data_IF_932207213415
#
_entry.id   IF_932207213415
#
_cell.length_a   1.000
_cell.length_b   1.000
_cell.length_c   1.000
_cell.angle_alpha   90.00
_cell.angle_beta   90.00
_cell.angle_gamma   90.00
#
_symmetry.space_group_name_H-M   'P 1'
#
loop_
_entity.id
_entity.type
_entity.pdbx_description
1 polymer ?
#
# COMPACT_ATOMS: atom_id res chain seq x y z
N UNK A 1 -11.65 -35.30 19.66
CA UNK A 1 -10.53 -34.55 19.46
C UNK A 1 -11.38 -34.14 17.78
N UNK A 2 -11.97 -32.66 17.54
CA UNK A 2 -12.75 -31.88 16.63
C UNK A 2 -11.35 -31.61 15.62
N UNK A 3 -11.62 -32.25 14.74
CA UNK A 3 -10.84 -31.67 13.65
C UNK A 3 -11.92 -30.45 13.26
N UNK A 4 -11.16 -29.40 12.52
CA UNK A 4 -12.32 -27.87 12.20
C UNK A 4 -12.18 -28.82 10.53
N UNK A 5 -13.22 -28.10 10.45
CA UNK A 5 -13.47 -28.35 8.80
C UNK A 5 -12.11 -27.74 8.27
N UNK A 6 -11.83 -27.90 6.96
CA UNK A 6 -10.94 -27.37 6.42
C UNK A 6 -11.56 -26.64 5.79
N UNK A 7 -10.81 -24.96 5.76
CA UNK A 7 -11.25 -23.85 5.73
C UNK A 7 -11.05 -24.20 3.64
N UNK A 8 -11.93 -23.96 3.33
CA UNK A 8 -12.16 -23.86 1.50
C UNK A 8 -11.46 -22.82 0.73
N UNK A 9 -10.11 -23.02 1.05
CA UNK A 9 -9.75 -21.64 0.24
C UNK A 9 -9.73 -21.95 -1.53
N UNK A 10 -10.55 -20.44 -1.80
CA UNK A 10 -10.36 -20.85 -3.48
C UNK A 10 -9.18 -21.21 -4.42
N UNK A 11 -9.35 -21.76 -5.41
CA UNK A 11 -8.11 -22.04 -6.19
C UNK A 11 -7.49 -21.02 -6.93
N UNK A 12 -6.37 -20.71 -6.54
CA UNK A 12 -5.36 -19.79 -7.28
C UNK A 12 -5.54 -20.26 -9.10
N UNK A 13 -5.61 -19.48 -9.73
CA UNK A 13 -5.47 -19.72 -10.98
C UNK A 13 -3.86 -19.22 -11.05
N UNK A 14 -3.21 -19.66 -12.41
CA UNK A 14 -1.99 -20.06 -12.35
C UNK A 14 -0.96 -18.45 -12.00
N UNK A 15 -1.64 -17.25 -12.59
CA UNK A 15 -1.46 -16.04 -12.50
C UNK A 15 -1.29 -15.53 -11.20
N UNK A 16 -2.35 -15.74 -10.35
CA UNK A 16 -2.28 -15.54 -8.99
C UNK A 16 -1.15 -15.97 -8.05
N UNK A 17 -0.86 -17.27 -8.62
CA UNK A 17 -0.44 -18.03 -7.75
C UNK A 17 1.19 -17.59 -7.83
N UNK A 18 1.89 -17.06 -9.02
CA UNK A 18 2.81 -16.03 -9.37
C UNK A 18 2.81 -15.40 -8.64
N UNK A 19 1.36 -14.02 -8.70
CA UNK A 19 1.82 -12.65 -8.46
C UNK A 19 1.99 -12.89 -6.46
N UNK A 20 1.15 -13.94 -6.29
CA UNK A 20 1.87 -14.14 -4.28
C UNK A 20 3.08 -14.52 -4.03
N UNK A 21 3.31 -15.18 -5.09
CA UNK A 21 5.11 -15.51 -4.64
C UNK A 21 5.78 -14.87 -4.98
N UNK A 22 5.72 -13.89 -6.18
CA UNK A 22 6.45 -12.30 -5.89
C UNK A 22 5.95 -11.31 -4.47
N UNK A 23 5.05 -11.38 -4.56
CA UNK A 23 4.60 -10.96 -3.31
C UNK A 23 5.42 -11.14 -2.18
N UNK A 24 5.57 -12.12 -1.86
CA UNK A 24 6.32 -12.69 -0.84
C UNK A 24 7.55 -12.85 -0.84
N UNK A 25 8.21 -12.46 -1.97
CA UNK A 25 9.98 -12.24 -2.45
C UNK A 25 10.13 -10.67 -2.50
N UNK A 26 9.35 -9.90 -1.96
CA UNK A 26 9.30 -8.08 -1.95
C UNK A 26 9.44 -7.60 -3.17
N UNK A 27 8.62 -8.19 -4.39
CA UNK A 27 8.47 -7.41 -5.26
C UNK A 27 7.49 -6.51 -4.69
N UNK A 28 6.98 -5.00 -5.50
CA UNK A 28 6.58 -4.09 -5.52
C UNK A 28 4.82 -4.41 -6.42
N UNK A 29 3.65 -3.90 -6.01
CA UNK A 29 2.39 -4.04 -6.32
C UNK A 29 2.50 -3.79 -7.91
N UNK A 30 3.20 -2.64 -8.12
CA UNK A 30 3.61 -2.72 -9.80
C UNK A 30 4.28 -3.05 -10.31
N UNK A 31 5.35 -3.53 -9.82
CA UNK A 31 6.31 -5.07 -10.55
C UNK A 31 5.30 -5.79 -10.89
N UNK A 32 4.93 -6.58 -10.01
CA UNK A 32 3.49 -7.80 -9.46
C UNK A 32 2.51 -7.49 -11.03
N UNK A 33 1.85 -6.21 -10.83
CA UNK A 33 1.12 -5.68 -12.17
C UNK A 33 1.39 -6.37 -13.51
N UNK A 34 3.03 -5.82 -13.50
CA UNK A 34 3.40 -6.04 -14.80
C UNK A 34 3.77 -7.02 -15.58
N UNK A 35 3.95 -8.14 -14.20
CA UNK A 35 4.31 -9.22 -14.50
C UNK A 35 3.02 -10.50 -14.63
N UNK A 36 2.01 -10.21 -14.16
CA UNK A 36 1.15 -11.30 -14.05
C UNK A 36 -0.39 -9.92 -14.29
N UNK A 37 -1.17 -11.19 -14.42
CA UNK A 37 -2.67 -9.88 -14.74
C UNK A 37 -3.49 -9.92 -13.65
N UNK A 38 -3.17 -9.63 -12.65
CA UNK A 38 -3.65 -9.71 -11.47
C UNK A 38 -3.78 -7.97 -11.37
N UNK A 39 -5.33 -7.51 -10.69
CA UNK A 39 -5.35 -6.26 -10.50
C UNK A 39 -4.76 -6.00 -8.60
N UNK A 40 -4.37 -4.94 -8.71
CA UNK A 40 -3.93 -4.04 -7.63
C UNK A 40 -4.60 -4.48 -6.58
N UNK A 41 -5.94 -4.39 -6.77
CA UNK A 41 -7.03 -4.40 -5.76
C UNK A 41 -7.28 -5.50 -5.33
N UNK A 42 -7.09 -6.77 -6.40
CA UNK A 42 -6.95 -7.99 -6.01
C UNK A 42 -6.09 -8.67 -5.21
N UNK A 43 -4.76 -7.85 -5.54
CA UNK A 43 -3.53 -9.12 -5.07
C UNK A 43 -3.42 -8.86 -3.17
N UNK A 44 -3.62 -8.23 -2.72
CA UNK A 44 -3.52 -7.88 -1.07
C UNK A 44 -4.52 -8.61 -0.69
N UNK A 45 -6.26 -8.77 -1.05
CA UNK A 45 -7.09 -9.42 -0.84
C UNK A 45 -6.89 -10.87 -0.50
N UNK A 46 -6.08 -11.19 -2.25
CA UNK A 46 -5.73 -12.72 -2.20
C UNK A 46 -4.36 -13.07 -1.26
N UNK A 47 -3.41 -11.87 -1.41
CA UNK A 47 -2.64 -12.21 -0.01
C UNK A 47 -3.42 -12.60 1.31
N UNK A 48 -4.58 -12.19 1.99
CA UNK A 48 -4.84 -11.84 2.81
C UNK A 48 -5.98 -13.27 3.33
N UNK A 49 -6.23 -13.58 1.94
CA UNK A 49 -7.71 -15.05 2.33
C UNK A 49 -6.16 -16.02 2.32
N UNK A 50 -5.16 -16.59 1.20
CA UNK A 50 -3.87 -17.10 1.67
C UNK A 50 -2.81 -17.53 2.75
N UNK A 51 -2.86 -15.98 3.57
CA UNK A 51 -2.31 -16.02 4.47
C UNK A 51 -0.88 -15.75 4.03
N UNK A 52 -0.69 -15.36 2.90
CA UNK A 52 0.91 -14.47 2.38
C UNK A 52 1.04 -13.03 2.69
N UNK A 53 2.14 -12.62 3.10
CA UNK A 53 2.38 -11.43 3.20
C UNK A 53 3.50 -11.27 2.42
N UNK A 54 3.86 -9.75 1.89
CA UNK A 54 5.14 -9.11 1.54
C UNK A 54 6.34 -8.90 3.12
N UNK A 55 7.63 -8.94 2.68
CA UNK A 55 8.50 -8.71 4.13
C UNK A 55 7.84 -7.26 4.61
N UNK A 56 7.62 -7.48 6.30
CA UNK A 56 8.04 -6.41 7.19
C UNK A 56 8.34 -4.70 6.52
N UNK A 57 8.06 -3.51 6.85
CA UNK A 57 9.01 -2.37 6.40
C UNK A 57 8.90 -2.15 5.39
N UNK A 58 8.13 -2.32 4.59
CA UNK A 58 7.44 -2.06 2.83
C UNK A 58 6.16 -1.50 3.36
N UNK A 59 5.90 -0.74 1.66
CA UNK A 59 4.32 -0.32 1.90
C UNK A 59 3.60 -1.58 1.41
N UNK A 60 4.41 -2.50 0.82
CA UNK A 60 3.55 -3.89 0.55
C UNK A 60 2.99 -4.38 2.05
N UNK A 61 3.97 -4.83 2.62
CA UNK A 61 3.92 -5.13 3.74
C UNK A 61 2.53 -4.75 4.51
N UNK A 62 2.42 -3.34 4.98
CA UNK A 62 1.46 -2.53 5.23
C UNK A 62 0.23 -2.84 4.62
N UNK A 63 0.19 -2.67 3.34
CA UNK A 63 -1.06 -3.18 3.00
C UNK A 63 -1.78 -4.24 3.23
N UNK A 64 -0.82 -5.28 3.26
CA UNK A 64 -0.97 -7.05 4.14
C UNK A 64 -1.60 -6.95 5.27
N UNK A 65 -1.38 -6.03 6.08
CA UNK A 65 -1.92 -5.76 7.45
C UNK A 65 -3.60 -5.03 7.32
N UNK A 66 -3.95 -4.20 6.67
CA UNK A 66 -4.91 -3.78 5.80
C UNK A 66 -5.98 -4.66 5.17
N UNK A 67 -5.09 -4.98 4.21
CA UNK A 67 -5.92 -6.57 3.74
C UNK A 67 -6.61 -7.43 4.76
N UNK A 68 -6.01 -7.45 6.09
CA UNK A 68 -6.35 -8.40 7.14
C UNK A 68 -6.85 -8.05 8.11
N UNK A 69 -7.68 -6.57 8.00
CA UNK A 69 -7.94 -6.26 9.01
C UNK A 69 -7.05 -6.29 10.36
N UNK A 70 -5.99 -5.94 9.90
CA UNK A 70 -4.75 -6.14 11.30
C UNK A 70 -4.09 -4.58 11.40
N UNK A 71 -3.80 -4.17 12.58
CA UNK A 71 -2.82 -2.79 12.90
C UNK A 71 -1.75 -3.58 12.22
N UNK A 72 -1.04 -2.42 11.46
CA UNK A 72 0.22 -2.42 11.09
C UNK A 72 1.15 -2.40 12.03
N UNK A 73 2.06 -3.04 12.02
CA UNK A 73 3.57 -3.17 12.85
C UNK A 73 4.57 -1.47 12.27
N UNK A 74 4.99 -1.36 13.99
CA UNK A 74 5.46 -0.14 13.40
C UNK A 74 6.73 -0.10 11.99
N UNK A 75 7.48 -1.25 11.87
CA UNK A 75 8.44 -0.93 10.81
C UNK A 75 7.42 -0.46 9.05
N UNK A 76 6.07 -1.39 9.28
CA UNK A 76 4.91 -0.94 8.13
C UNK A 76 4.79 0.25 8.16
N UNK A 77 3.89 0.70 9.17
CA UNK A 77 3.70 2.04 9.42
C UNK A 77 5.08 2.85 9.27
N UNK A 78 5.95 3.06 9.42
CA UNK A 78 6.77 4.00 9.07
C UNK A 78 7.58 4.34 7.47
N UNK A 79 7.28 2.79 6.67
CA UNK A 79 7.25 2.70 5.41
C UNK A 79 6.77 3.44 4.53
N UNK A 80 4.82 3.15 4.92
CA UNK A 80 3.82 3.73 4.75
C UNK A 80 3.81 5.50 4.57
N UNK A 81 4.46 6.04 6.00
CA UNK A 81 4.14 7.38 6.07
C UNK A 81 5.71 8.37 5.74
N UNK A 82 6.99 7.39 5.08
CA UNK A 82 7.76 7.63 4.34
C UNK A 82 7.34 7.81 2.70
N UNK A 83 6.70 6.73 2.62
CA UNK A 83 5.80 6.87 1.08
C UNK A 83 5.33 7.31 0.81
N UNK A 84 4.17 8.52 1.76
CA UNK A 84 3.14 9.62 1.79
C UNK A 84 3.89 10.53 1.63
N UNK A 85 4.80 10.88 2.88
CA UNK A 85 5.77 11.75 3.16
C UNK A 85 6.68 12.52 1.18
N UNK A 86 6.71 11.52 0.96
CA UNK A 86 8.07 11.49 -0.72
C UNK A 86 5.87 12.15 -1.95
N UNK A 87 5.01 11.06 -1.42
CA UNK A 87 3.92 11.83 -2.52
C UNK A 87 3.19 13.29 -2.29
N UNK A 88 3.39 13.90 -1.27
CA UNK A 88 3.19 14.91 -0.82
C UNK A 88 4.22 16.08 -1.28
N UNK A 89 5.42 15.40 -0.67
CA UNK A 89 6.30 16.30 -1.48
C UNK A 89 6.49 16.27 -3.18
N UNK A 90 6.46 15.17 -3.86
CA UNK A 90 6.45 15.20 -5.14
C UNK A 90 5.01 16.21 -5.95
N UNK A 91 3.79 16.09 -4.91
CA UNK A 91 2.62 16.96 -5.75
C UNK A 91 2.99 18.56 -4.80
N UNK A 92 3.57 19.07 -3.79
CA UNK A 92 4.06 20.24 -3.83
C UNK A 92 5.15 21.35 -4.76
N UNK A 93 5.80 19.73 -6.22
CA UNK A 93 6.55 20.38 -7.10
C UNK A 93 5.74 20.31 -8.12
N UNK A 94 4.33 19.56 -8.44
CA UNK A 94 3.43 20.03 -9.57
C UNK A 94 2.79 21.47 -9.27
N UNK A 95 2.75 22.06 -8.26
CA UNK A 95 2.24 23.13 -8.30
C UNK A 95 2.89 24.16 -8.48
N UNK A 96 2.45 24.69 -9.91
CA UNK A 96 3.35 25.97 -10.22
C UNK A 96 3.69 26.70 -9.54
N UNK A 97 4.80 27.75 -9.62
CA UNK A 97 5.37 28.19 -8.82
C UNK A 97 4.78 29.81 -8.28
N UNK A 98 3.94 30.63 -9.57
CA UNK A 98 3.10 31.44 -9.05
C UNK A 98 1.49 31.06 -8.18
N UNK A 99 1.30 30.05 -8.35
CA UNK A 99 -0.19 29.26 -7.57
C UNK A 99 1.01 28.90 -6.06
N UNK A 100 1.76 28.86 -6.07
CA UNK A 100 2.28 28.42 -4.68
C UNK A 100 2.85 29.55 -4.03
N UNK A 101 3.15 30.69 -4.96
CA UNK A 101 3.02 32.19 -3.92
C UNK A 101 1.83 32.43 -3.40
N UNK A 102 1.31 32.29 -4.27
CA UNK A 102 -0.57 32.73 -3.72
C UNK A 102 -1.02 32.23 -2.83
N UNK A 103 -0.42 31.11 -3.01
CA UNK A 103 -1.04 30.02 -1.37
C UNK A 103 -0.29 30.55 0.09
N UNK A 104 1.06 30.98 -0.23
CA UNK A 104 2.15 30.91 0.41
C UNK A 104 1.43 33.01 1.03
N UNK A 105 0.90 33.08 0.14
CA UNK A 105 0.45 34.46 1.02
C UNK A 105 -0.89 34.94 1.48
N UNK A 106 -1.56 33.78 1.14
CA UNK A 106 -3.52 33.94 1.44
C UNK A 106 -3.25 33.58 2.74
N UNK A 107 -1.91 32.40 2.76
CA UNK A 107 -2.13 32.11 4.39
C UNK A 107 -1.33 33.29 5.21
N UNK A 108 -0.70 33.78 4.84
CA UNK A 108 0.23 35.09 5.81
C UNK A 108 -1.46 36.56 6.11
N UNK A 109 -2.36 36.56 5.11
CA UNK A 109 -3.09 37.36 5.30
C UNK A 109 -4.01 37.18 6.22
N UNK A 110 -4.53 35.81 6.68
CA UNK A 110 -5.41 35.30 7.63
C UNK A 110 -4.84 35.06 8.79
N UNK A 111 -3.81 35.44 9.14
CA UNK A 111 -2.65 35.45 10.26
C UNK A 111 -2.59 36.69 11.05
N UNK A 112 -3.06 37.89 10.27
CA UNK A 112 -2.96 39.31 10.48
C UNK A 112 -4.30 40.39 10.92
N UNK A 113 -4.98 38.81 10.89
CA UNK A 113 -7.05 39.33 11.40
C UNK A 113 -6.87 38.75 12.53
N UNK A 114 -6.22 39.03 14.03
CA UNK A 114 -6.54 38.07 15.54
C UNK A 114 -5.77 39.57 15.97
#
# INVERSE_FOLDING_TARGET
MATSPPIDRPALTVGQAVALTLLRDGYTQRAIQARTDVAPGDLYRLAAVHHITAPHGTCEGHACHEARDEDPCGPCETAQARADARARAQQRKKIPPALRARLASGARRKAVVR
#
